data_IF_654241030386
#
_entry.id   IF_654241030386
#
_cell.length_a   1.000
_cell.length_b   1.000
_cell.length_c   1.000
_cell.angle_alpha   90.00
_cell.angle_beta   90.00
_cell.angle_gamma   90.00
#
_symmetry.space_group_name_H-M   'P 1'
#
loop_
_entity.id
_entity.type
_entity.pdbx_description
1 polymer ?
#
# COMPACT_ATOMS: atom_id res chain seq x y z
N UNK A 1 20.38 -31.00 -2.84
CA UNK A 1 19.53 -28.96 -3.36
C UNK A 1 19.18 -29.06 -1.57
N UNK A 2 19.50 -27.65 -1.33
CA UNK A 2 19.59 -26.97 0.12
C UNK A 2 18.12 -26.91 -0.02
N UNK A 3 17.35 -27.30 1.06
CA UNK A 3 16.15 -27.03 1.38
C UNK A 3 15.90 -25.38 1.70
N UNK A 4 15.15 -24.62 1.30
CA UNK A 4 15.00 -23.53 1.21
C UNK A 4 14.80 -23.07 1.86
N UNK A 5 15.65 -21.99 2.60
CA UNK A 5 15.13 -21.37 3.93
C UNK A 5 14.03 -20.49 4.64
N UNK A 6 13.89 -20.63 5.44
CA UNK A 6 12.35 -19.87 5.83
C UNK A 6 12.58 -18.37 6.60
N UNK A 7 12.19 -17.74 5.63
CA UNK A 7 12.73 -15.65 5.53
C UNK A 7 11.97 -15.44 7.91
N UNK A 8 13.19 -14.73 8.65
CA UNK A 8 12.35 -14.28 9.72
C UNK A 8 11.95 -12.90 9.68
N UNK A 9 12.48 -11.92 8.55
CA UNK A 9 11.90 -10.74 8.35
C UNK A 9 10.04 -10.81 7.81
N UNK A 10 9.12 -10.10 8.53
CA UNK A 10 7.70 -10.49 8.41
C UNK A 10 7.21 -10.91 9.09
N UNK A 11 8.04 -11.71 10.63
CA UNK A 11 7.50 -12.57 11.26
C UNK A 11 7.27 -11.84 12.47
N UNK A 12 6.09 -11.45 12.96
CA UNK A 12 5.54 -10.79 14.21
C UNK A 12 6.24 -11.40 15.92
N UNK A 13 6.60 -10.75 16.86
CA UNK A 13 7.40 -11.10 18.07
C UNK A 13 6.80 -12.76 18.44
N UNK A 14 5.12 -13.37 18.10
CA UNK A 14 4.86 -14.23 18.67
C UNK A 14 5.48 -15.52 17.59
N UNK A 15 5.45 -14.96 16.38
CA UNK A 15 5.77 -16.30 15.70
C UNK A 15 7.51 -16.33 15.78
N UNK A 16 8.18 -15.52 15.99
CA UNK A 16 9.24 -15.62 17.00
C UNK A 16 9.96 -16.26 18.00
N UNK A 17 9.02 -16.16 18.75
CA UNK A 17 8.96 -16.81 20.21
C UNK A 17 8.22 -18.19 19.74
N UNK A 18 7.61 -18.48 18.82
CA UNK A 18 7.30 -20.02 18.54
C UNK A 18 8.49 -20.62 17.93
N UNK A 19 9.64 -19.95 16.77
CA UNK A 19 10.80 -19.98 16.50
C UNK A 19 11.56 -20.59 17.32
N UNK A 20 12.34 -19.49 18.63
CA UNK A 20 12.58 -19.46 19.44
C UNK A 20 12.33 -20.75 20.61
N UNK A 21 11.13 -21.17 21.01
CA UNK A 21 11.16 -22.08 21.32
C UNK A 21 11.16 -23.52 20.67
N UNK A 22 10.92 -23.82 19.84
CA UNK A 22 11.35 -25.12 18.80
C UNK A 22 12.68 -25.20 18.22
N UNK A 23 13.55 -24.42 18.85
CA UNK A 23 14.99 -24.46 18.67
C UNK A 23 15.86 -24.62 19.90
N UNK A 24 14.95 -24.54 21.51
CA UNK A 24 15.01 -24.93 22.61
C UNK A 24 15.93 -23.25 22.84
N UNK A 25 16.18 -22.09 22.05
CA UNK A 25 16.35 -21.26 22.93
C UNK A 25 15.84 -20.73 24.04
N UNK A 26 16.63 -20.00 24.77
CA UNK A 26 15.61 -18.73 26.00
C UNK A 26 14.85 -18.18 25.24
N UNK A 27 13.78 -17.58 25.89
CA UNK A 27 12.51 -16.43 25.70
C UNK A 27 12.97 -15.08 25.63
N UNK A 28 14.03 -14.64 25.72
CA UNK A 28 14.88 -13.40 25.56
C UNK A 28 15.58 -13.52 24.30
N UNK A 29 15.53 -14.36 23.87
CA UNK A 29 16.12 -14.34 22.58
C UNK A 29 15.13 -14.00 21.35
N UNK A 30 14.08 -14.20 21.19
CA UNK A 30 12.76 -13.57 20.56
C UNK A 30 12.88 -12.25 20.36
N UNK A 31 13.22 -11.08 21.39
CA UNK A 31 13.32 -9.64 21.85
C UNK A 31 14.38 -9.37 20.93
N UNK A 32 15.62 -10.10 20.91
CA UNK A 32 16.67 -9.97 20.85
C UNK A 32 16.50 -10.43 19.21
N UNK A 33 15.98 -11.20 18.63
CA UNK A 33 15.84 -11.51 17.22
C UNK A 33 14.97 -10.11 16.59
N UNK A 34 13.95 -9.90 16.85
CA UNK A 34 13.08 -9.02 16.32
C UNK A 34 13.52 -7.44 16.63
N UNK A 35 14.52 -7.26 17.98
CA UNK A 35 15.06 -6.14 18.09
C UNK A 35 16.18 -5.76 16.60
N UNK A 36 17.53 -7.09 16.16
CA UNK A 36 18.44 -7.16 15.38
C UNK A 36 17.37 -6.93 13.82
N UNK A 37 16.18 -7.55 13.84
CA UNK A 37 15.60 -7.50 12.00
C UNK A 37 15.00 -5.59 12.14
N UNK A 38 14.41 -5.06 13.11
CA UNK A 38 13.19 -4.40 12.62
C UNK A 38 13.93 -3.51 13.12
N UNK A 39 14.85 -2.91 13.96
CA UNK A 39 15.46 -1.52 14.96
C UNK A 39 16.89 -1.58 14.09
N UNK A 40 17.62 -2.60 14.32
CA UNK A 40 18.98 -3.00 13.57
C UNK A 40 19.04 -2.93 12.05
N UNK A 41 18.11 -3.47 11.57
CA UNK A 41 18.04 -3.86 9.85
C UNK A 41 19.25 -5.21 9.54
N UNK A 42 19.87 -5.89 10.24
CA UNK A 42 20.77 -6.69 9.52
C UNK A 42 20.50 -7.31 8.60
N UNK A 43 21.39 -7.64 7.82
CA UNK A 43 21.12 -8.32 6.35
C UNK A 43 21.46 -10.12 6.37
N UNK A 44 22.35 -10.31 7.60
CA UNK A 44 22.17 -11.41 8.11
C UNK A 44 22.27 -12.36 9.45
N UNK A 45 22.56 -13.23 10.25
CA UNK A 45 22.34 -13.92 11.14
C UNK A 45 23.18 -13.55 11.92
N UNK A 46 24.63 -13.86 11.65
CA UNK A 46 25.50 -13.68 11.96
C UNK A 46 26.07 -12.12 12.45
N UNK A 47 25.05 -11.24 12.02
CA UNK A 47 25.32 -10.01 12.97
C UNK A 47 24.52 -9.48 13.98
N UNK A 48 23.71 -10.69 14.37
CA UNK A 48 22.56 -11.05 15.15
C UNK A 48 23.82 -11.48 16.42
N UNK A 49 24.68 -10.33 16.66
CA UNK A 49 26.01 -11.03 17.32
C UNK A 49 25.91 -10.71 18.97
N UNK A 50 25.03 -10.76 19.90
CA UNK A 50 23.93 -10.78 21.40
C UNK A 50 23.39 -12.32 21.23
N UNK A 51 23.25 -13.08 20.14
CA UNK A 51 23.43 -14.04 20.27
C UNK A 51 24.10 -15.27 20.38
N UNK A 52 23.96 -15.85 21.06
CA UNK A 52 25.40 -17.18 21.25
C UNK A 52 25.79 -18.03 19.87
N UNK A 53 27.13 -18.20 19.45
CA UNK A 53 27.06 -18.96 18.31
C UNK A 53 26.20 -19.81 18.04
N UNK A 54 25.91 -21.01 19.25
CA UNK A 54 25.42 -22.28 18.85
C UNK A 54 23.78 -21.67 18.35
N UNK A 55 23.21 -20.83 19.31
CA UNK A 55 22.14 -20.53 18.40
C UNK A 55 21.83 -19.42 17.19
N UNK A 56 22.92 -19.09 16.60
CA UNK A 56 23.23 -18.51 15.95
C UNK A 56 23.14 -19.47 14.35
N UNK A 57 23.86 -20.49 14.85
CA UNK A 57 24.25 -21.50 13.78
C UNK A 57 22.75 -22.72 13.94
N UNK A 58 22.33 -22.84 14.71
CA UNK A 58 20.77 -23.10 14.80
C UNK A 58 19.54 -23.04 14.08
N UNK A 59 19.65 -21.22 13.85
CA UNK A 59 18.83 -20.56 13.24
C UNK A 59 19.12 -20.95 11.72
N UNK A 60 20.51 -20.54 11.30
CA UNK A 60 20.93 -20.42 10.16
C UNK A 60 20.35 -21.96 9.33
N UNK A 61 20.46 -23.20 10.04
CA UNK A 61 19.79 -24.37 9.76
C UNK A 61 18.82 -24.51 8.85
N UNK A 62 17.34 -24.23 9.39
CA UNK A 62 16.16 -23.61 8.86
C UNK A 62 15.96 -21.81 7.95
N UNK A 63 16.79 -21.02 8.62
CA UNK A 63 15.92 -19.53 8.55
C UNK A 63 17.32 -18.84 8.20
N UNK A 64 16.72 -17.87 7.60
CA UNK A 64 17.17 -16.46 7.01
C UNK A 64 17.10 -15.21 7.32
N UNK A 65 18.14 -13.90 7.39
CA UNK A 65 17.13 -12.85 7.68
C UNK A 65 15.85 -12.75 6.50
N UNK A 66 16.00 -12.64 4.87
CA UNK A 66 15.43 -13.38 3.80
C UNK A 66 15.13 -11.66 3.50
N UNK A 67 16.19 -10.50 3.43
CA UNK A 67 16.26 -9.11 2.90
C UNK A 67 16.29 -9.65 1.55
N UNK A 68 15.82 -8.83 0.55
CA UNK A 68 16.47 -8.45 -0.92
C UNK A 68 16.32 -7.64 -1.86
N UNK A 69 17.85 -7.41 -2.16
CA UNK A 69 17.34 -5.94 -2.57
C UNK A 69 16.28 -5.76 -4.11
N UNK A 70 16.27 -4.62 -4.70
CA UNK A 70 15.20 -4.42 -5.61
C UNK A 70 16.52 -4.68 -7.25
N UNK A 71 15.45 -5.49 -8.25
CA UNK A 71 16.57 -5.90 -9.16
C UNK A 71 16.53 -4.89 -9.98
N UNK A 72 15.62 -3.84 -9.99
CA UNK A 72 16.35 -2.63 -10.93
C UNK A 72 15.44 -1.44 -9.93
N UNK A 73 16.01 0.05 -10.69
CA UNK A 73 15.71 1.21 -10.21
C UNK A 73 14.96 1.97 -11.23
N UNK A 74 14.32 2.67 -11.45
CA UNK A 74 14.03 3.88 -12.15
C UNK A 74 13.99 5.19 -12.11
N UNK A 75 14.66 6.11 -12.05
CA UNK A 75 14.76 7.68 -11.35
C UNK A 75 14.12 8.61 -12.03
N UNK A 76 12.76 9.48 -11.16
CA UNK A 76 12.38 10.16 -12.13
C UNK A 76 13.12 11.72 -12.24
N UNK A 77 12.93 12.72 -12.85
CA UNK A 77 13.28 14.27 -12.79
C UNK A 77 13.04 14.78 -11.41
N UNK A 78 11.79 14.23 -10.83
CA UNK A 78 11.07 14.90 -9.82
C UNK A 78 12.06 14.23 -8.03
N UNK A 79 12.83 13.37 -8.38
CA UNK A 79 13.47 12.85 -7.63
C UNK A 79 12.53 11.11 -7.12
N UNK A 80 11.50 10.97 -7.74
CA UNK A 80 10.60 9.51 -6.94
C UNK A 80 11.41 8.64 -7.67
N UNK A 81 11.82 7.72 -7.23
CA UNK A 81 12.37 6.32 -7.49
C UNK A 81 11.51 4.85 -7.68
N UNK A 82 11.02 4.25 -8.37
CA UNK A 82 10.88 3.35 -8.70
C UNK A 82 11.69 2.02 -8.82
N UNK A 83 11.40 1.18 -7.92
CA UNK A 83 12.40 0.07 -7.48
C UNK A 83 11.19 -1.27 -7.94
N UNK A 84 11.98 -2.09 -8.45
CA UNK A 84 11.13 -3.66 -8.75
C UNK A 84 11.74 -4.39 -8.24
N UNK A 85 11.23 -5.13 -7.88
CA UNK A 85 11.47 -6.64 -6.97
C UNK A 85 10.90 -7.63 -7.24
N UNK A 86 11.77 -8.56 -7.23
CA UNK A 86 11.51 -10.24 -7.82
C UNK A 86 10.86 -10.64 -6.76
N UNK A 87 9.55 -11.24 -6.76
CA UNK A 87 9.41 -12.59 -5.82
C UNK A 87 9.88 -13.86 -5.41
N UNK A 88 9.64 -14.55 -4.35
CA UNK A 88 10.58 -16.38 -4.90
C UNK A 88 10.10 -17.20 -6.25
N UNK A 89 8.50 -16.58 -6.45
CA UNK A 89 7.73 -16.99 -7.34
C UNK A 89 7.53 -16.78 -8.37
N UNK A 90 9.09 -15.82 -8.99
CA UNK A 90 9.29 -15.64 -10.01
C UNK A 90 8.76 -14.34 -10.28
N UNK A 91 7.80 -13.82 -9.55
CA UNK A 91 7.12 -12.78 -9.69
C UNK A 91 7.29 -11.61 -9.68
N UNK A 92 7.13 -10.13 -10.15
CA UNK A 92 8.02 -8.54 -10.03
C UNK A 92 6.66 -8.11 -9.65
N UNK A 93 7.22 -7.07 -8.53
CA UNK A 93 6.40 -5.76 -8.53
C UNK A 93 7.13 -4.78 -7.57
N UNK A 94 6.59 -3.79 -7.98
CA UNK A 94 6.71 -2.42 -7.79
C UNK A 94 6.65 -2.00 -6.61
N UNK A 95 7.53 -0.66 -5.89
CA UNK A 95 7.11 0.50 -5.14
C UNK A 95 7.71 1.14 -5.25
N UNK A 96 7.01 2.48 -5.04
CA UNK A 96 7.50 3.60 -5.68
C UNK A 96 8.05 4.48 -3.92
N UNK A 97 9.44 4.89 -4.10
CA UNK A 97 9.85 6.13 -3.08
C UNK A 97 9.83 7.48 -3.25
N UNK A 98 8.88 8.21 -2.76
CA UNK A 98 8.55 9.43 -3.06
C UNK A 98 8.95 10.42 -2.09
N UNK A 99 10.42 11.29 -2.69
CA UNK A 99 10.56 12.35 -2.15
C UNK A 99 9.26 13.63 -1.76
N UNK A 100 9.44 14.75 -0.73
CA UNK A 100 9.06 15.43 -0.71
C UNK A 100 9.65 16.46 0.31
N UNK A 101 8.89 17.75 0.56
CA UNK A 101 10.31 18.82 1.20
C UNK A 101 10.59 18.37 2.69
N UNK A 102 9.66 17.66 3.75
CA UNK A 102 9.58 17.46 4.64
C UNK A 102 9.36 15.81 4.97
N UNK A 103 9.18 15.45 3.91
CA UNK A 103 8.65 13.92 3.86
C UNK A 103 9.49 13.06 2.89
N UNK A 104 9.80 11.59 3.63
CA UNK A 104 9.77 10.74 2.21
C UNK A 104 9.06 9.79 2.69
N UNK A 105 8.09 9.26 1.52
CA UNK A 105 6.89 8.34 1.65
C UNK A 105 7.18 7.30 0.79
N UNK A 106 6.50 5.94 0.69
CA UNK A 106 7.16 4.85 0.04
C UNK A 106 5.42 4.18 0.15
N UNK A 107 5.33 4.02 -1.56
CA UNK A 107 4.22 3.51 -2.12
C UNK A 107 4.62 1.79 -1.94
N UNK A 108 3.84 1.34 -1.09
CA UNK A 108 4.04 -0.55 -1.35
C UNK A 108 3.34 -0.96 -1.95
N UNK A 109 2.95 -1.88 -2.42
CA UNK A 109 2.60 -3.13 -3.28
C UNK A 109 2.13 -4.57 -2.18
N UNK A 110 0.86 -4.97 -2.17
CA UNK A 110 -0.02 -6.07 -1.76
C UNK A 110 -0.22 -7.32 -2.12
N UNK A 111 -0.15 -7.15 -3.48
CA UNK A 111 -0.34 -8.54 -4.39
C UNK A 111 0.40 -8.04 -5.39
N UNK A 112 0.61 -9.26 -5.92
CA UNK A 112 1.42 -9.37 -7.88
C UNK A 112 0.06 -9.48 -8.61
N UNK A 113 -0.33 -7.78 -9.29
CA UNK A 113 -1.42 -7.81 -9.80
C UNK A 113 -2.63 -7.04 -8.99
N UNK A 114 -4.06 -7.37 -9.14
CA UNK A 114 -5.22 -6.89 -8.73
C UNK A 114 -6.58 -7.83 -9.42
N UNK A 115 -7.33 -7.75 -8.32
CA UNK A 115 -8.44 -8.89 -9.28
C UNK A 115 -9.72 -7.63 -9.46
N UNK A 116 -9.40 -6.77 -9.09
CA UNK A 116 -11.03 -5.59 -8.27
C UNK A 116 -10.80 -4.42 -10.43
N UNK A 117 -10.10 -5.03 -10.95
CA UNK A 117 -9.77 -4.87 -12.23
C UNK A 117 -10.75 -3.25 -13.00
N UNK A 118 -10.33 -1.89 -12.33
CA UNK A 118 -10.47 -0.56 -11.88
C UNK A 118 -9.90 -0.37 -13.64
N UNK A 119 -11.08 0.57 -14.31
CA UNK A 119 -10.99 0.51 -15.57
C UNK A 119 -9.59 1.89 -16.02
N UNK A 120 -9.16 2.36 -14.95
CA UNK A 120 -7.72 3.48 -14.84
C UNK A 120 -6.73 3.08 -14.27
N UNK A 121 -7.26 1.67 -14.15
CA UNK A 121 -5.43 1.06 -13.35
C UNK A 121 -4.78 0.06 -14.13
N UNK A 122 -3.02 0.22 -14.49
CA UNK A 122 -2.52 -1.05 -14.78
C UNK A 122 -2.58 -2.30 -14.61
N UNK A 123 -2.83 -2.11 -13.11
CA UNK A 123 -2.44 -3.34 -12.16
C UNK A 123 -3.67 -4.01 -11.98
N UNK A 124 -5.04 -3.42 -12.23
CA UNK A 124 -5.95 -3.95 -12.19
C UNK A 124 -6.57 -4.95 -13.86
N UNK A 125 -5.94 -4.29 -14.75
CA UNK A 125 -6.22 -4.84 -16.22
C UNK A 125 -4.80 -5.92 -16.34
N UNK A 126 -3.79 -6.01 -15.49
CA UNK A 126 -3.07 -7.14 -16.10
C UNK A 126 -3.81 -8.08 -15.30
N UNK A 127 -4.92 -8.29 -13.88
CA UNK A 127 -5.28 -9.16 -13.07
C UNK A 127 -4.37 -9.49 -12.27
N UNK A 128 -5.02 -10.84 -10.95
CA UNK A 128 -4.57 -11.12 -10.30
C UNK A 128 -3.33 -12.71 -10.12
N UNK A 129 -1.96 -12.38 -9.53
CA UNK A 129 -1.52 -13.97 -9.79
C UNK A 129 -1.16 -13.99 -8.17
N UNK A 130 -1.13 -13.22 -7.51
CA UNK A 130 -0.59 -13.91 -6.52
C UNK A 130 -0.77 -12.64 -4.90
N UNK A 131 -0.98 -13.02 -3.68
CA UNK A 131 -1.09 -12.44 -2.39
C UNK A 131 0.45 -12.48 -2.28
N UNK A 132 1.01 -10.86 -1.90
CA UNK A 132 2.03 -10.62 -0.98
C UNK A 132 2.45 -11.42 0.40
N UNK A 133 3.14 -12.01 0.87
CA UNK A 133 3.26 -12.97 2.51
C UNK A 133 3.80 -10.88 3.22
N UNK A 134 3.58 -10.87 4.50
CA UNK A 134 4.22 -9.76 5.26
C UNK A 134 5.71 -9.72 5.26
N UNK A 135 6.58 -10.97 4.90
CA UNK A 135 7.70 -10.78 4.42
C UNK A 135 7.99 -9.90 3.04
N UNK A 136 7.25 -10.09 1.89
CA UNK A 136 7.09 -9.31 0.84
C UNK A 136 7.00 -8.20 0.73
N UNK A 137 6.00 -7.93 1.33
CA UNK A 137 5.65 -6.27 2.02
C UNK A 137 6.80 -5.67 2.41
N UNK A 138 7.09 -6.20 3.39
CA UNK A 138 7.91 -5.67 4.18
C UNK A 138 9.86 -5.51 3.76
N UNK A 139 9.94 -6.35 2.58
CA UNK A 139 10.77 -6.39 2.27
C UNK A 139 11.31 -4.89 1.16
N UNK A 140 10.00 -4.38 0.76
CA UNK A 140 9.98 -3.48 0.60
C UNK A 140 10.51 -1.86 0.69
N UNK A 141 9.78 -2.15 2.34
CA UNK A 141 10.74 -1.06 3.10
C UNK A 141 12.15 -1.32 3.62
N UNK A 142 12.13 -2.97 3.95
CA UNK A 142 13.66 -2.94 4.24
C UNK A 142 15.17 -2.86 3.28
N UNK A 143 14.93 -2.89 2.27
CA UNK A 143 15.92 -3.48 1.24
C UNK A 143 15.60 -1.78 0.27
N UNK A 144 15.52 -1.00 0.32
CA UNK A 144 15.89 0.56 -0.36
C UNK A 144 16.70 1.30 0.41
N UNK A 145 17.68 1.96 -0.33
CA UNK A 145 18.54 2.92 0.07
C UNK A 145 17.87 3.77 1.16
N UNK A 146 16.77 4.25 0.87
CA UNK A 146 16.16 5.63 1.83
C UNK A 146 15.46 4.94 2.94
N UNK A 147 15.73 3.90 2.95
CA UNK A 147 14.98 3.08 4.19
C UNK A 147 14.57 3.78 5.58
N UNK A 148 15.98 4.18 6.23
CA UNK A 148 16.58 4.97 7.03
C UNK A 148 15.30 6.55 6.93
N UNK A 149 15.69 7.13 5.91
CA UNK A 149 14.64 8.20 5.59
C UNK A 149 13.17 8.27 6.14
N UNK A 150 12.37 7.63 5.41
CA UNK A 150 10.96 6.98 5.29
C UNK A 150 10.71 8.06 7.05
N UNK A 151 9.61 9.12 6.13
CA UNK A 151 8.39 9.71 7.15
C UNK A 151 7.07 8.78 7.12
N UNK A 152 6.59 8.01 5.82
CA UNK A 152 5.24 7.48 5.94
C UNK A 152 5.49 6.62 5.20
N UNK A 153 4.01 5.78 5.19
CA UNK A 153 4.12 4.38 4.37
C UNK A 153 2.74 4.72 4.02
N UNK A 154 2.53 4.36 2.00
CA UNK A 154 1.40 4.10 1.91
C UNK A 154 0.99 2.86 0.67
N UNK A 155 -0.25 2.07 1.16
CA UNK A 155 -0.63 1.16 0.91
C UNK A 155 -1.16 1.38 -0.87
N UNK A 156 -1.09 2.01 -1.50
CA UNK A 156 -1.34 2.50 -2.91
C UNK A 156 -0.81 2.08 -4.00
N UNK A 157 0.20 0.83 -3.95
CA UNK A 157 0.83 -0.06 -5.06
C UNK A 157 -0.12 -0.95 -5.59
N UNK A 158 1.18 -1.78 -6.37
CA UNK A 158 0.08 -2.74 -6.60
C UNK A 158 -0.88 -4.22 -5.61
N UNK A 159 -2.07 -4.27 -6.26
CA UNK A 159 -2.95 -5.09 -5.20
C UNK A 159 -4.31 -3.74 -4.68
N UNK A 160 -4.86 -4.91 -3.95
CA UNK A 160 -6.42 -4.38 -2.87
C UNK A 160 -5.79 -4.73 -1.47
N UNK A 161 -5.30 -3.66 -0.77
CA UNK A 161 -4.95 -4.39 0.98
C UNK A 161 -6.27 -5.26 1.51
N UNK A 162 -7.28 -5.28 1.28
CA UNK A 162 -8.24 -5.62 1.60
C UNK A 162 -8.45 -6.92 0.98
N UNK A 163 -8.06 -7.57 0.34
CA UNK A 163 -7.87 -8.96 -0.64
C UNK A 163 -7.05 -9.34 0.01
N UNK A 164 -6.09 -8.86 0.73
CA UNK A 164 -5.05 -9.29 1.36
C UNK A 164 -4.96 -9.00 2.47
N UNK A 165 -5.66 -8.38 3.52
CA UNK A 165 -5.60 -7.87 4.91
C UNK A 165 -4.97 -8.68 5.77
N UNK A 166 -4.76 -10.49 6.20
CA UNK A 166 -4.46 -11.01 7.29
C UNK A 166 -2.68 -11.07 6.99
N UNK A 167 -1.81 -10.16 5.73
CA UNK A 167 -0.71 -10.15 5.41
C UNK A 167 -0.55 -8.58 5.48
N UNK A 168 -1.58 -7.83 5.36
CA UNK A 168 -1.26 -6.45 5.65
C UNK A 168 -1.76 -5.91 7.31
N UNK A 169 -2.35 -6.53 7.64
CA UNK A 169 -2.28 -6.44 9.59
C UNK A 169 -1.24 -6.56 9.72
N UNK A 170 -0.56 -7.93 9.96
CA UNK A 170 0.32 -8.29 10.39
C UNK A 170 1.34 -7.35 10.33
N UNK A 171 2.13 -6.93 8.74
CA UNK A 171 2.97 -5.52 8.51
C UNK A 171 2.21 -4.34 8.99
N UNK A 172 1.37 -3.91 9.26
CA UNK A 172 0.69 -3.00 10.11
C UNK A 172 1.25 -3.08 12.01
N UNK A 173 0.97 -4.34 12.23
CA UNK A 173 1.57 -4.78 13.44
C UNK A 173 3.05 -4.85 13.49
N UNK A 174 3.64 -5.02 13.19
CA UNK A 174 5.30 -5.12 13.04
C UNK A 174 5.46 -2.99 12.82
N UNK A 175 5.16 -3.14 12.29
CA UNK A 175 5.22 -1.43 11.55
C UNK A 175 4.78 -0.64 13.02
N UNK A 176 3.88 -0.79 13.77
CA UNK A 176 3.57 -0.43 14.65
C UNK A 176 3.98 -0.52 16.24
N UNK A 177 4.26 -1.72 16.18
CA UNK A 177 4.59 -2.39 17.70
C UNK A 177 6.06 -1.71 18.67
N UNK A 178 6.17 -1.38 19.60
CA UNK A 178 7.73 -1.63 20.08
C UNK A 178 8.31 -2.62 19.94
N UNK A 179 7.88 -3.61 19.54
CA UNK A 179 9.52 -4.54 19.09
C UNK A 179 9.79 -4.86 17.72
N UNK A 180 9.10 -3.67 16.97
CA UNK A 180 9.20 -4.23 14.90
C UNK A 180 9.76 -2.23 15.21
N UNK A 181 9.02 -1.33 14.15
CA UNK A 181 9.60 -0.21 13.97
C UNK A 181 8.87 0.61 14.86
N UNK A 182 8.34 0.65 15.73
CA UNK A 182 7.60 1.73 16.22
C UNK A 182 7.06 2.75 15.79
N UNK A 183 6.43 2.46 14.82
CA UNK A 183 5.96 3.73 14.05
C UNK A 183 4.89 4.42 14.76
N UNK A 184 4.46 5.61 14.66
CA UNK A 184 2.95 5.98 14.72
C UNK A 184 2.10 5.51 13.50
N UNK A 185 0.99 5.01 14.20
CA UNK A 185 -0.20 4.93 12.87
C UNK A 185 -0.55 5.71 12.31
N UNK A 186 0.02 7.30 12.71
CA UNK A 186 -0.23 8.12 11.70
C UNK A 186 0.41 8.60 10.45
N UNK A 187 1.46 7.72 10.11
CA UNK A 187 2.66 7.48 9.62
C UNK A 187 2.08 6.45 8.27
N UNK A 188 1.03 5.68 8.59
CA UNK A 188 0.35 5.02 7.44
C UNK A 188 -0.38 4.92 7.07
N UNK A 189 -0.98 4.83 5.71
CA UNK A 189 -2.02 5.11 4.90
C UNK A 189 -2.55 3.75 4.40
N UNK A 190 -3.52 2.98 5.12
CA UNK A 190 -4.06 2.04 3.83
C UNK A 190 -5.21 2.72 2.67
N UNK A 191 -4.56 2.25 1.48
CA UNK A 191 -5.92 2.52 0.67
C UNK A 191 -6.46 1.01 0.15
N UNK A 192 -8.22 1.69 0.05
CA UNK A 192 -8.78 0.00 -0.38
C UNK A 192 -9.79 0.74 -1.20
N UNK A 193 -10.28 -0.16 -2.10
CA UNK A 193 -11.80 0.15 -2.96
C UNK A 193 -13.16 -0.19 -2.41
N UNK A 194 -12.84 -0.65 -1.10
CA UNK A 194 -13.80 -0.84 0.40
C UNK A 194 -14.70 -2.16 0.24
N UNK A 195 -13.80 -2.94 0.35
CA UNK A 195 -14.01 -4.48 0.48
C UNK A 195 -15.02 -4.85 1.65
N UNK A 196 -15.88 -5.27 2.15
CA UNK A 196 -16.60 -4.88 3.34
C UNK A 196 -16.08 -5.80 4.47
N UNK A 197 -16.01 -7.01 4.65
CA UNK A 197 -14.93 -7.81 5.65
C UNK A 197 -13.95 -7.32 5.79
N UNK A 198 -12.98 -6.48 4.51
CA UNK A 198 -11.61 -6.18 4.66
C UNK A 198 -11.79 -4.51 5.74
N UNK A 199 -13.08 -3.85 5.12
CA UNK A 199 -13.28 -2.26 6.28
C UNK A 199 -13.24 -3.26 7.10
N UNK A 200 -14.30 -3.43 7.11
CA UNK A 200 -14.86 -4.06 8.95
C UNK A 200 -13.70 -4.41 10.09
N UNK A 201 -13.14 -5.44 9.41
CA UNK A 201 -11.96 -6.15 10.01
C UNK A 201 -11.05 -4.78 10.26
N UNK A 202 -10.17 -3.85 9.59
CA UNK A 202 -9.28 -3.17 9.16
C UNK A 202 -9.75 -1.95 10.36
N UNK A 203 -11.00 -1.76 10.63
CA UNK A 203 -11.60 -0.66 11.55
C UNK A 203 -11.55 -1.19 12.81
N UNK A 204 -11.25 -2.43 13.18
CA UNK A 204 -11.69 -2.87 14.27
C UNK A 204 -10.02 -3.51 15.17
N UNK A 205 -9.14 -3.51 13.79
CA UNK A 205 -7.93 -4.35 14.20
C UNK A 205 -6.40 -3.51 14.21
N UNK A 206 -6.79 -1.92 13.52
CA UNK A 206 -5.44 -1.27 13.10
C UNK A 206 -6.07 0.29 13.05
N UNK A 207 -5.15 0.61 14.03
CA UNK A 207 -5.02 2.33 13.92
C UNK A 207 -4.56 3.59 13.08
N UNK A 208 -4.19 2.92 12.10
CA UNK A 208 -3.69 3.01 10.40
C UNK A 208 -4.78 4.24 10.12
N UNK A 209 -4.23 5.27 8.97
CA UNK A 209 -4.97 5.80 8.48
C UNK A 209 -5.96 5.18 7.37
N UNK A 210 -7.01 5.12 6.97
CA UNK A 210 -8.16 4.83 5.61
C UNK A 210 -8.32 6.05 4.83
N UNK A 211 -7.69 5.38 3.69
CA UNK A 211 -8.30 6.34 2.54
C UNK A 211 -9.60 5.23 1.61
N UNK A 212 -10.15 5.73 1.07
CA UNK A 212 -11.27 4.90 0.08
C UNK A 212 -11.48 5.10 -1.26
N UNK A 213 -11.34 4.55 -1.91
CA UNK A 213 -11.33 5.08 -3.45
C UNK A 213 -12.67 5.10 -3.99
N UNK A 214 -13.44 6.53 -3.93
CA UNK A 214 -14.62 6.67 -4.50
C UNK A 214 -14.59 6.76 -5.66
N UNK A 215 -13.97 7.69 -6.23
CA UNK A 215 -13.57 8.21 -7.30
C UNK A 215 -14.77 9.05 -8.18
N UNK A 216 -15.87 8.39 -7.88
CA UNK A 216 -17.48 8.78 -8.58
C UNK A 216 -18.36 8.17 -6.75
N UNK A 217 -19.44 9.50 -6.31
CA UNK A 217 -20.22 9.52 -5.46
C UNK A 217 -21.37 8.57 -6.14
N UNK A 218 -21.16 8.10 -7.69
CA UNK A 218 -22.84 7.68 -8.60
C UNK A 218 -22.46 5.98 -8.20
N UNK A 219 -23.25 5.55 -7.69
CA UNK A 219 -23.33 4.09 -7.52
C UNK A 219 -22.91 3.14 -9.35
N UNK A 220 -24.06 3.66 -9.76
CA UNK A 220 -24.03 2.89 -11.02
C UNK A 220 -22.62 3.55 -12.03
N UNK A 221 -22.39 4.76 -12.09
CA UNK A 221 -21.11 4.87 -12.70
C UNK A 221 -20.03 4.91 -12.09
N UNK A 222 -19.59 4.00 -10.73
CA UNK A 222 -18.48 3.55 -9.61
C UNK A 222 -18.83 1.84 -10.39
N UNK A 223 -19.61 1.81 -10.60
CA UNK A 223 -19.49 -0.11 -11.12
C UNK A 223 -18.61 -0.10 -12.48
N UNK A 224 -18.83 1.36 -12.79
CA UNK A 224 -18.18 1.19 -14.89
C UNK A 224 -16.76 1.33 -14.45
N UNK A 225 -16.53 2.49 -13.66
CA UNK A 225 -15.15 2.32 -13.45
C UNK A 225 -14.22 1.75 -12.90
N UNK A 226 -15.11 0.85 -11.93
CA UNK A 226 -15.04 -0.26 -10.35
C UNK A 226 -15.92 -0.64 -10.20
N UNK A 227 -15.48 -2.46 -10.81
CA UNK A 227 -16.60 -3.41 -10.74
C UNK A 227 -16.77 -3.93 -9.38
N UNK A 228 -15.87 -3.33 -8.34
CA UNK A 228 -16.16 -3.77 -6.93
C UNK A 228 -17.40 -3.47 -6.64
N UNK A 229 -18.07 -2.35 -6.91
CA UNK A 229 -19.16 -1.84 -6.45
C UNK A 229 -20.44 -2.73 -6.63
N UNK A 230 -20.18 -3.93 -6.96
CA UNK A 230 -21.24 -4.88 -7.31
C UNK A 230 -21.28 -5.65 -6.39
N UNK A 231 -19.75 -5.68 -5.34
CA UNK A 231 -19.58 -6.57 -4.47
C UNK A 231 -20.38 -5.93 -3.03
N UNK A 232 -20.00 -4.85 -3.24
CA UNK A 232 -20.24 -3.76 -2.09
C UNK A 232 -20.19 -2.15 -2.37
N UNK A 233 -21.02 -1.66 -2.53
CA UNK A 233 -21.30 -0.24 -2.53
C UNK A 233 -20.78 0.63 -2.05
N UNK A 234 -20.82 1.89 -2.59
CA UNK A 234 -20.26 3.46 -2.05
C UNK A 234 -21.32 4.00 -0.77
N UNK A 235 -22.52 3.55 -1.07
CA UNK A 235 -23.54 4.24 0.10
C UNK A 235 -23.21 3.24 1.35
N UNK A 236 -22.95 1.68 1.19
CA UNK A 236 -23.07 1.25 1.95
C UNK A 236 -21.81 1.26 2.71
N UNK A 237 -20.65 1.14 2.04
CA UNK A 237 -19.35 1.45 2.49
C UNK A 237 -19.81 2.94 3.80
N UNK A 238 -20.04 4.08 3.03
CA UNK A 238 -20.39 5.38 3.60
C UNK A 238 -21.61 5.14 4.99
N UNK A 239 -22.32 3.93 5.11
CA UNK A 239 -22.88 3.80 5.79
C UNK A 239 -22.19 3.46 7.35
N UNK A 240 -20.74 2.26 7.12
CA UNK A 240 -20.40 1.73 7.83
C UNK A 240 -19.64 2.70 8.45
N UNK A 241 -18.97 3.85 7.72
CA UNK A 241 -18.11 4.81 7.92
C UNK A 241 -18.68 5.97 9.39
N UNK A 242 -20.14 6.34 8.93
CA UNK A 242 -21.05 6.82 9.56
C UNK A 242 -21.14 6.22 10.85
N UNK A 243 -21.38 4.90 11.29
CA UNK A 243 -21.15 4.20 12.40
C UNK A 243 -19.53 4.15 12.91
N UNK A 244 -18.90 4.56 12.54
CA UNK A 244 -17.42 4.11 13.24
C UNK A 244 -17.26 5.30 14.18
N UNK A 245 -16.65 5.18 15.51
CA UNK A 245 -15.86 6.20 15.85
C UNK A 245 -14.73 6.68 15.33
N UNK A 246 -14.59 7.58 14.89
CA UNK A 246 -12.95 8.18 14.18
C UNK A 246 -12.55 9.31 15.33
N UNK A 247 -12.73 9.52 16.48
CA UNK A 247 -12.42 10.02 17.35
C UNK A 247 -11.17 9.25 18.02
N UNK A 248 -10.69 8.34 18.00
CA UNK A 248 -8.86 8.45 17.75
C UNK A 248 -8.07 8.62 17.19
N UNK A 249 -8.41 9.85 16.70
CA UNK A 249 -7.49 10.15 15.64
C UNK A 249 -7.09 9.51 14.37
N UNK A 250 -7.78 8.81 14.20
CA UNK A 250 -7.60 7.66 13.02
C UNK A 250 -7.78 9.30 11.61
N UNK A 251 -7.08 9.10 10.82
CA UNK A 251 -7.58 10.22 9.60
C UNK A 251 -8.40 9.13 8.36
N UNK A 252 -9.79 9.78 7.92
CA UNK A 252 -10.27 9.26 6.89
C UNK A 252 -10.38 10.31 5.74
N UNK A 253 -9.95 9.35 4.28
CA UNK A 253 -9.29 10.24 3.19
C UNK A 253 -10.67 9.44 2.28
N UNK A 254 -11.00 10.02 1.21
CA UNK A 254 -11.23 9.66 0.14
C UNK A 254 -10.57 10.40 -1.44
N UNK A 255 -10.39 9.07 -2.17
CA UNK A 255 -9.61 9.53 -3.42
C UNK A 255 -10.30 9.22 -4.71
N UNK A 256 -10.22 10.48 -5.13
CA UNK A 256 -10.99 10.85 -6.47
C UNK A 256 -10.25 11.28 -7.51
N UNK A 257 -10.24 10.55 -8.42
CA UNK A 257 -9.72 10.81 -10.02
C UNK A 257 -10.58 11.63 -10.65
N UNK A 258 -10.24 12.52 -10.80
CA UNK A 258 -11.17 13.00 -11.80
C UNK A 258 -10.45 13.04 -13.28
N UNK A 259 -12.31 12.71 -13.99
CA UNK A 259 -12.02 12.58 -15.54
C UNK A 259 -12.53 13.43 -16.41
N UNK A 260 -12.01 13.99 -17.48
CA UNK A 260 -12.61 14.87 -18.08
C UNK A 260 -14.14 14.33 -18.65
N UNK A 261 -15.48 14.96 -18.67
CA UNK A 261 -16.75 14.63 -19.11
C UNK A 261 -17.15 13.42 -18.50
N UNK A 262 -16.77 13.06 -17.50
CA UNK A 262 -16.84 11.86 -16.84
C UNK A 262 -17.46 12.42 -15.12
N UNK A 263 -16.55 12.51 -14.48
CA UNK A 263 -16.88 12.87 -13.13
C UNK A 263 -16.49 14.35 -12.61
N UNK A 264 -16.33 15.20 -13.84
CA UNK A 264 -15.40 16.64 -13.39
C UNK A 264 -16.31 17.97 -13.07
N UNK A 265 -17.70 17.55 -13.37
CA UNK A 265 -18.78 18.92 -13.16
C UNK A 265 -18.84 18.97 -11.48
N UNK A 266 -19.24 20.41 -10.97
CA UNK A 266 -19.41 20.40 -10.23
C UNK A 266 -20.71 19.57 -9.49
N UNK A 267 -21.49 19.34 -10.46
CA UNK A 267 -22.93 18.29 -10.14
C UNK A 267 -22.17 16.93 -9.28
N UNK A 268 -21.23 15.87 -9.38
CA UNK A 268 -20.38 15.13 -9.22
C UNK A 268 -20.06 16.21 -7.78
N UNK A 269 -19.44 17.42 -7.79
CA UNK A 269 -18.76 18.08 -5.88
C UNK A 269 -20.07 18.16 -5.16
N UNK A 270 -21.25 18.78 -5.48
CA UNK A 270 -22.43 18.52 -5.07
C UNK A 270 -23.07 17.28 -4.20
N UNK A 271 -22.90 16.33 -4.74
CA UNK A 271 -23.40 14.53 -4.60
C UNK A 271 -22.66 14.30 -3.43
N UNK A 272 -20.60 14.14 -3.78
CA UNK A 272 -20.02 14.69 -2.96
C UNK A 272 -19.94 14.78 -1.87
N UNK A 273 -20.72 16.22 -1.31
CA UNK A 273 -20.98 16.84 0.15
C UNK A 273 -22.08 16.17 0.45
N UNK A 274 -22.90 15.73 -0.67
CA UNK A 274 -24.43 15.16 0.48
C UNK A 274 -23.89 14.08 1.00
N UNK A 275 -23.02 13.33 0.33
CA UNK A 275 -22.79 11.43 0.23
C UNK A 275 -21.55 11.60 1.58
N UNK A 276 -21.05 12.72 2.12
CA UNK A 276 -19.79 12.91 3.07
C UNK A 276 -20.56 13.60 4.45
N UNK A 277 -22.07 14.21 4.26
CA UNK A 277 -22.29 15.05 5.30
C UNK A 277 -22.41 13.85 6.98
N UNK A 278 -21.80 14.83 7.89
CA UNK A 278 -21.64 14.38 9.00
C UNK A 278 -20.37 13.50 9.19
N UNK A 279 -19.33 12.98 8.34
CA UNK A 279 -18.35 12.45 8.10
C UNK A 279 -16.95 13.10 7.96
N UNK A 280 -16.22 13.50 9.09
CA UNK A 280 -15.20 14.39 9.27
C UNK A 280 -14.04 13.64 8.36
N UNK A 281 -13.73 14.17 7.47
CA UNK A 281 -12.68 13.28 6.57
C UNK A 281 -12.30 14.43 5.59
N UNK A 282 -11.26 13.86 4.38
CA UNK A 282 -11.08 15.04 3.32
C UNK A 282 -10.91 14.03 2.56
N UNK A 283 -11.05 14.89 1.31
CA UNK A 283 -10.86 14.42 -0.36
C UNK A 283 -9.66 14.53 -1.16
N UNK A 284 -9.42 13.79 -1.62
CA UNK A 284 -8.02 13.65 -2.27
C UNK A 284 -7.90 13.76 -3.38
N UNK A 285 -8.26 14.64 -4.71
CA UNK A 285 -8.32 15.04 -5.89
C UNK A 285 -7.30 14.39 -6.34
N UNK A 286 -6.73 13.61 -8.18
CA UNK A 286 -5.97 12.83 -8.35
C UNK A 286 -6.13 13.64 -9.82
N UNK A 287 -5.00 14.09 -10.20
CA UNK A 287 -4.78 14.07 -11.53
C UNK A 287 -4.85 12.53 -12.52
N UNK A 288 -5.65 12.48 -13.13
CA UNK A 288 -5.53 10.91 -14.03
C UNK A 288 -4.41 11.43 -14.88
N UNK A 289 -3.68 9.76 -14.99
CA UNK A 289 -2.66 9.79 -15.74
C UNK A 289 -3.06 8.70 -16.76
N UNK A 290 -2.56 9.08 -18.32
CA UNK A 290 -3.81 8.13 -19.16
C UNK A 290 -2.73 7.11 -19.76
N UNK A 291 -3.37 5.63 -19.71
CA UNK A 291 -2.55 4.73 -19.49
C UNK A 291 -3.15 4.22 -20.75
N UNK A 292 -2.23 3.06 -21.52
CA UNK A 292 -2.68 2.56 -22.37
C UNK A 292 -4.53 1.28 -22.78
N UNK A 293 -4.62 1.27 -23.77
CA UNK A 293 -6.22 1.10 -24.11
C UNK A 293 -6.88 1.32 -23.43
N UNK A 294 -7.27 2.51 -22.97
CA UNK A 294 -8.02 3.32 -21.86
C UNK A 294 -8.70 4.57 -22.28
N UNK A 295 -9.72 5.12 -22.74
CA UNK A 295 -10.64 5.66 -23.47
C UNK A 295 -10.88 6.71 -22.18
N UNK A 296 -10.42 7.70 -21.38
CA UNK A 296 -10.47 8.29 -20.50
C UNK A 296 -9.32 9.30 -20.03
N UNK A 297 -9.67 10.54 -20.42
CA UNK A 297 -8.81 11.65 -19.92
C UNK A 297 -8.61 12.57 -18.89
N UNK A 298 -7.20 12.62 -18.22
CA UNK A 298 -7.13 14.19 -17.50
C UNK A 298 -8.15 15.15 -17.42
N UNK A 299 -8.65 16.18 -16.80
CA UNK A 299 -8.78 17.62 -16.79
C UNK A 299 -7.67 18.68 -16.40
N UNK A 300 -7.71 19.57 -16.81
CA UNK A 300 -7.05 20.61 -16.41
C UNK A 300 -6.95 21.15 -15.14
N UNK A 301 -6.00 22.23 -14.95
CA UNK A 301 -6.04 22.50 -13.56
C UNK A 301 -6.40 23.74 -13.01
N UNK A 302 -7.59 23.76 -13.79
CA UNK A 302 -8.70 25.37 -13.36
C UNK A 302 -9.97 24.22 -12.83
N UNK A 303 -9.78 23.26 -13.49
CA UNK A 303 -11.44 22.58 -13.13
C UNK A 303 -10.89 21.81 -12.07
N UNK A 304 -9.87 21.76 -12.28
CA UNK A 304 -8.73 20.56 -10.58
C UNK A 304 -9.50 21.60 -9.71
N UNK A 305 -8.71 22.84 -9.79
CA UNK A 305 -8.63 24.17 -8.17
C UNK A 305 -11.08 24.02 -8.36
N UNK A 306 -11.22 24.47 -9.43
CA UNK A 306 -12.85 24.67 -9.19
C UNK A 306 -13.67 23.35 -8.27
N UNK A 307 -12.90 22.64 -8.62
CA UNK A 307 -13.40 21.41 -7.66
C UNK A 307 -13.28 21.26 -7.00
N UNK A 308 -12.12 21.33 -6.45
CA UNK A 308 -12.03 21.64 -4.79
C UNK A 308 -12.38 22.80 -4.28
N UNK A 309 -12.15 23.43 -4.43
CA UNK A 309 -12.68 25.11 -4.26
C UNK A 309 -14.35 24.60 -3.72
N UNK A 310 -15.09 24.14 -4.50
CA UNK A 310 -16.49 23.67 -4.39
C UNK A 310 -16.80 23.14 -3.33
N UNK A 311 -16.03 21.86 -2.95
CA UNK A 311 -15.89 21.28 -1.68
C UNK A 311 -15.66 21.43 -0.35
N UNK A 312 -14.52 22.89 -0.78
CA UNK A 312 -14.09 23.45 0.79
C UNK A 312 -15.05 24.04 1.01
N UNK A 313 -15.58 24.66 -0.12
CA UNK A 313 -16.44 26.00 0.58
C UNK A 313 -17.37 25.25 0.96
N UNK A 314 -17.96 24.22 0.59
CA UNK A 314 -19.27 23.56 1.33
C UNK A 314 -18.95 22.47 2.67
N UNK A 315 -17.47 22.59 3.15
CA UNK A 315 -17.75 21.95 4.61
C UNK A 315 -16.82 20.77 4.18
N UNK A 316 -16.46 19.74 2.89
CA UNK A 316 -15.48 18.84 2.78
C UNK A 316 -13.73 19.32 2.30
N UNK A 317 -13.54 19.43 3.07
CA UNK A 317 -12.12 19.51 3.22
C UNK A 317 -10.94 19.03 1.96
N UNK A 318 -10.61 19.32 0.92
CA UNK A 318 -10.16 18.89 -0.56
C UNK A 318 -8.80 19.32 -0.76
N UNK A 319 -7.93 18.38 -1.11
CA UNK A 319 -6.37 18.79 -1.69
C UNK A 319 -6.54 18.15 -3.02
N UNK A 320 -5.32 18.81 -3.62
CA UNK A 320 -5.04 18.30 -5.32
C UNK A 320 -3.86 17.89 -4.41
N UNK A 321 -3.83 16.49 -4.86
CA UNK A 321 -2.49 15.76 -4.79
C UNK A 321 -1.35 16.01 -6.02
N UNK A 322 -0.31 16.37 -5.55
CA UNK A 322 0.72 16.92 -6.91
C UNK A 322 1.09 15.24 -7.51
N UNK A 323 1.16 14.95 -8.84
CA UNK A 323 1.81 13.52 -9.24
C UNK A 323 3.03 13.65 -9.43
N UNK A 324 3.46 12.63 -8.97
CA UNK A 324 4.93 11.91 -8.60
C UNK A 324 5.33 11.26 -9.92
N UNK A 325 6.46 11.12 -10.10
CA UNK A 325 7.15 10.22 -10.92
C UNK A 325 6.31 9.74 -12.44
N UNK A 326 5.58 10.36 -13.58
CA UNK A 326 4.96 10.57 -14.14
C UNK A 326 5.96 9.65 -15.53
N UNK A 327 7.37 10.43 -15.83
CA UNK A 327 7.89 10.18 -16.57
C UNK A 327 8.69 8.68 -16.49
N UNK A 328 8.35 8.08 -15.30
CA UNK A 328 8.80 6.86 -14.89
C UNK A 328 7.61 5.88 -14.95
N UNK A 329 6.26 6.21 -15.23
CA UNK A 329 5.06 5.57 -15.04
C UNK A 329 5.21 4.42 -13.54
N UNK A 330 5.12 5.80 -12.64
CA UNK A 330 5.61 5.62 -10.87
C UNK A 330 3.82 6.07 -10.62
N UNK A 331 3.34 7.58 -11.28
CA UNK A 331 2.19 8.27 -10.82
C UNK A 331 0.98 6.94 -10.19
N UNK A 332 0.05 7.29 -9.59
CA UNK A 332 -0.84 6.20 -8.85
C UNK A 332 -1.58 5.45 -10.23
N UNK A 333 -1.98 4.51 -10.34
CA UNK A 333 -2.63 3.72 -10.95
C UNK A 333 -1.69 3.14 -12.42
N UNK A 334 -0.35 3.53 -12.58
CA UNK A 334 0.77 3.27 -13.36
C UNK A 334 1.29 2.19 -12.63
N UNK A 335 1.69 1.73 -12.35
CA UNK A 335 2.41 0.93 -11.48
C UNK A 335 1.89 -0.88 -12.40
N UNK A 336 2.65 -1.82 -13.19
CA UNK A 336 2.51 -2.47 -13.57
C UNK A 336 4.09 -3.51 -13.58
N UNK A 337 3.14 -4.80 -13.60
CA UNK A 337 4.69 -5.81 -14.17
C UNK A 337 5.16 -5.87 -15.68
N UNK A 338 5.24 -4.78 -16.37
CA UNK A 338 6.04 -4.46 -17.34
C UNK A 338 7.41 -5.63 -18.01
N UNK A 339 7.65 -5.78 -17.06
CA UNK A 339 9.09 -6.50 -17.14
C UNK A 339 8.84 -8.24 -17.06
N UNK A 340 7.98 -8.88 -16.47
CA UNK A 340 7.48 -9.76 -16.27
C UNK A 340 6.78 -10.13 -17.80
N UNK A 341 5.75 -9.08 -18.18
CA UNK A 341 5.13 -9.30 -19.58
C UNK A 341 6.39 -9.88 -20.43
N UNK A 342 7.29 -8.59 -20.48
CA UNK A 342 8.21 -8.80 -22.24
C UNK A 342 9.30 -10.53 -21.68
N UNK A 343 9.68 -11.14 -20.26
CA UNK A 343 10.01 -11.89 -19.80
C UNK A 343 9.22 -13.44 -20.94
N UNK A 344 7.97 -12.98 -20.66
CA UNK A 344 6.95 -13.96 -21.22
C UNK A 344 6.79 -14.20 -22.51
N UNK A 345 7.19 -12.97 -23.53
CA UNK A 345 7.39 -13.02 -24.55
C UNK A 345 5.52 -12.13 -25.34
N UNK A 346 4.85 -11.77 -23.91
CA UNK A 346 3.76 -10.42 -24.09
C UNK A 346 3.63 -9.23 -24.43
N UNK A 347 3.86 -9.05 -25.63
CA UNK A 347 4.39 -7.58 -26.56
C UNK A 347 3.04 -6.91 -25.98
N UNK A 348 2.89 -5.60 -25.06
CA UNK A 348 1.68 -4.47 -24.58
C UNK A 348 1.41 -4.02 -25.77
N UNK A 349 0.35 -4.40 -26.80
CA UNK A 349 0.22 -3.93 -27.80
C UNK A 349 -1.08 -2.38 -27.25
#
# INVERSE_FOLDING_TARGET
METPKTALLGRTLDEIQQIVRNLGMPKFAAKQITSWLYDKKVETIDEMTNLSLKHREALKEGYEVGASAPVEEMRSVDGTVKYLFRTPAHNFIEAVYIPDEDRAILCVSSQVGCKMNCKFCMTGKQGFTANLSAHQILNQIYSIPEREKLTNLVFMGMGEPFDNLDEVLKVLEILTSEYGYGWSPKRITVSSVGLKKGLERFLNESDCHLAISMHTPIPSQRRDLMPAEKAFSITEIIDILHNYDFSKQRRLSFEYIVFKGVNDSLIYAKEIVKLLRGIECRVNLIRFHAIPNVDLEGVDMETMVAFRDYLTQHGVFATIRASRGEDIFAACGMLSTAKQQKEKGVTLQ
#
